data_IF_895319350926
#
_entry.id   IF_895319350926
#
_cell.length_a   1.000
_cell.length_b   1.000
_cell.length_c   1.000
_cell.angle_alpha   90.00
_cell.angle_beta   90.00
_cell.angle_gamma   90.00
#
_symmetry.space_group_name_H-M   'P 1'
#
loop_
_entity.id
_entity.type
_entity.pdbx_description
1 polymer ?
#
# COMPACT_ATOMS: atom_id res chain seq x y z
N UNK A 1 0.50 -3.39 -11.07
CA UNK A 1 2.04 -4.08 -10.44
C UNK A 1 1.91 -4.83 -9.23
N UNK A 2 2.88 -5.73 -8.55
CA UNK A 2 2.64 -6.16 -7.25
C UNK A 2 3.56 -5.96 -6.53
N UNK A 3 2.97 -5.15 -5.24
CA UNK A 3 4.12 -4.59 -4.23
C UNK A 3 4.57 -5.23 -3.54
N UNK A 4 5.17 -5.90 -2.72
CA UNK A 4 5.79 -6.66 -1.36
C UNK A 4 6.78 -5.33 -0.49
N UNK A 5 5.65 -5.61 0.77
CA UNK A 5 6.19 -4.43 1.88
C UNK A 5 6.56 -5.23 2.80
N UNK A 6 7.17 -5.25 3.79
CA UNK A 6 7.75 -5.36 5.52
C UNK A 6 8.65 -5.20 5.95
N UNK A 7 9.09 -5.60 6.89
CA UNK A 7 10.46 -5.19 7.20
C UNK A 7 11.36 -4.87 7.16
N UNK A 8 11.38 -3.49 6.73
CA UNK A 8 11.86 -2.10 6.11
C UNK A 8 12.01 -2.51 4.45
N UNK A 9 11.63 -3.19 4.16
CA UNK A 9 12.07 -3.56 2.45
C UNK A 9 10.81 -3.43 1.81
N UNK A 10 11.19 -2.95 0.69
CA UNK A 10 10.10 -3.28 -0.65
C UNK A 10 10.61 -3.81 -1.59
N UNK A 11 9.52 -4.48 -2.54
CA UNK A 11 9.66 -4.73 -3.86
C UNK A 11 8.82 -4.73 -4.60
N UNK A 12 9.05 -4.83 -5.62
CA UNK A 12 7.58 -4.21 -6.81
C UNK A 12 8.54 -5.44 -7.74
N UNK A 13 7.35 -6.48 -8.39
CA UNK A 13 6.82 -6.76 -9.36
C UNK A 13 6.44 -6.65 -10.87
N UNK A 14 6.57 -6.84 -12.18
CA UNK A 14 5.25 -6.35 -12.99
C UNK A 14 5.09 -7.42 -13.67
N UNK A 15 3.71 -8.11 -13.68
CA UNK A 15 3.19 -8.94 -14.39
C UNK A 15 3.25 -8.96 -15.71
N UNK A 16 3.08 -10.08 -16.33
CA UNK A 16 3.59 -10.29 -18.00
C UNK A 16 2.02 -9.95 -18.63
N UNK A 17 2.02 -10.55 -19.60
CA UNK A 17 0.73 -10.55 -20.02
C UNK A 17 -0.60 -11.23 -19.81
N UNK A 18 0.31 -12.56 -19.46
CA UNK A 18 -0.88 -13.58 -18.91
C UNK A 18 -1.15 -13.64 -17.37
N UNK A 19 -1.01 -12.06 -16.69
CA UNK A 19 -0.50 -11.94 -15.22
C UNK A 19 0.22 -12.47 -14.35
N UNK A 20 1.20 -13.12 -14.71
CA UNK A 20 2.21 -13.80 -13.78
C UNK A 20 2.96 -12.82 -13.72
N UNK A 21 4.23 -13.28 -12.08
CA UNK A 21 4.84 -12.23 -11.60
C UNK A 21 5.65 -13.57 -10.74
N UNK A 22 6.91 -12.97 -10.90
CA UNK A 22 7.97 -13.87 -9.77
C UNK A 22 8.74 -12.47 -8.85
N UNK A 23 8.99 -12.89 -8.04
CA UNK A 23 9.96 -11.92 -6.93
C UNK A 23 10.67 -13.29 -6.26
N UNK A 24 11.74 -12.59 -5.93
CA UNK A 24 12.79 -13.13 -4.47
C UNK A 24 12.67 -12.48 -3.46
N UNK A 25 12.35 -13.24 -2.40
CA UNK A 25 12.29 -12.09 -1.47
C UNK A 25 13.33 -13.00 -0.11
N UNK A 26 13.64 -12.48 1.15
CA UNK A 26 14.46 -13.10 2.05
C UNK A 26 13.60 -14.13 2.68
N UNK A 27 14.20 -15.25 3.17
CA UNK A 27 13.96 -16.51 3.82
C UNK A 27 13.21 -15.83 5.23
N UNK A 28 12.50 -16.00 5.57
CA UNK A 28 12.05 -16.18 7.66
C UNK A 28 11.69 -14.45 7.58
N UNK A 29 10.44 -13.31 6.67
CA UNK A 29 10.60 -12.83 6.59
C UNK A 29 8.87 -12.55 6.28
N UNK A 30 7.94 -11.74 6.46
CA UNK A 30 6.73 -11.47 6.00
C UNK A 30 6.39 -10.33 5.69
N UNK A 31 5.85 -10.64 4.39
CA UNK A 31 5.50 -9.22 3.93
C UNK A 31 4.00 -9.34 3.05
N UNK A 32 3.31 -8.29 3.63
CA UNK A 32 2.69 -8.00 2.73
C UNK A 32 2.46 -7.60 1.23
N UNK A 33 1.12 -7.61 0.42
CA UNK A 33 1.28 -7.76 -1.33
C UNK A 33 -0.13 -6.95 -1.27
N UNK A 34 0.48 -5.81 -2.14
CA UNK A 34 -0.58 -5.21 -2.83
C UNK A 34 -0.14 -5.27 -4.04
N UNK A 35 -1.14 -5.34 -4.55
CA UNK A 35 -1.64 -5.70 -6.43
C UNK A 35 -2.45 -4.68 -6.55
N UNK A 36 -2.51 -3.89 -7.36
CA UNK A 36 -3.54 -2.65 -8.11
C UNK A 36 -3.39 -2.89 -9.68
N UNK A 37 -4.70 -3.53 -9.92
CA UNK A 37 -4.69 -2.90 -11.54
C UNK A 37 -4.39 -1.48 -12.17
N UNK A 38 -3.61 -1.21 -13.12
CA UNK A 38 -3.30 0.23 -13.70
C UNK A 38 -4.32 0.97 -14.37
N UNK A 39 -5.28 0.13 -15.11
CA UNK A 39 -6.60 0.41 -16.05
C UNK A 39 -7.72 0.30 -15.30
N UNK A 40 -8.00 -0.35 -13.96
CA UNK A 40 -9.37 -0.33 -13.67
C UNK A 40 -9.02 -0.30 -12.58
N UNK A 41 -10.62 0.30 -11.31
CA UNK A 41 -10.58 -0.05 -9.60
C UNK A 41 -10.73 -1.30 -9.34
N UNK A 42 -9.69 -2.09 -9.32
CA UNK A 42 -9.36 -3.44 -9.16
C UNK A 42 -8.19 -3.78 -8.57
N UNK A 43 -8.35 -4.40 -7.14
CA UNK A 43 -7.10 -4.49 -6.72
C UNK A 43 -7.33 -5.82 -5.76
N UNK A 44 -5.85 -6.36 -5.23
CA UNK A 44 -6.04 -7.24 -4.10
C UNK A 44 -4.80 -7.14 -3.16
N UNK A 45 -5.17 -7.53 -2.34
CA UNK A 45 -4.35 -7.54 -1.21
C UNK A 45 -3.76 -9.20 -0.21
N UNK A 46 -2.81 -9.37 -0.09
CA UNK A 46 -2.56 -10.67 0.60
C UNK A 46 -1.05 -11.01 2.18
N UNK A 47 -1.16 -11.80 2.35
CA UNK A 47 0.18 -11.46 3.04
C UNK A 47 0.90 -13.03 3.08
N UNK A 48 2.42 -12.99 3.02
CA UNK A 48 3.02 -14.15 2.50
C UNK A 48 4.41 -14.12 3.73
N UNK A 49 4.23 -15.51 4.11
CA UNK A 49 5.76 -16.04 4.86
C UNK A 49 6.48 -16.34 4.13
N UNK A 50 7.86 -16.22 4.02
CA UNK A 50 8.51 -16.43 3.11
C UNK A 50 9.45 -17.40 3.72
N UNK A 51 9.14 -18.85 3.04
CA UNK A 51 10.27 -19.86 3.76
C UNK A 51 11.06 -20.48 2.59
N UNK A 52 12.74 -20.95 2.65
CA UNK A 52 13.00 -21.71 1.41
C UNK A 52 12.59 -22.65 1.26
N UNK A 53 12.55 -22.64 -0.08
CA UNK A 53 11.59 -24.22 -0.83
C UNK A 53 10.18 -24.16 -0.63
N UNK A 54 9.23 -22.83 -0.39
CA UNK A 54 7.74 -22.43 -0.52
C UNK A 54 7.05 -23.23 -1.61
N UNK A 55 6.19 -23.41 -1.66
CA UNK A 55 5.57 -23.40 -3.18
C UNK A 55 5.53 -21.88 -3.63
N UNK A 56 4.82 -21.93 -4.81
CA UNK A 56 3.78 -20.84 -5.64
C UNK A 56 3.29 -20.35 -4.70
N UNK A 57 2.75 -18.92 -4.89
CA UNK A 57 1.70 -18.37 -3.97
C UNK A 57 0.28 -18.82 -4.40
N UNK A 58 -0.81 -18.88 -3.48
CA UNK A 58 -2.02 -18.87 -4.17
C UNK A 58 -2.41 -17.65 -5.41
N UNK A 59 -3.42 -17.77 -6.73
CA UNK A 59 -3.72 -16.72 -7.02
C UNK A 59 -4.53 -15.67 -6.67
N UNK A 60 -3.64 -14.44 -6.85
CA UNK A 60 -4.50 -12.98 -6.12
C UNK A 60 -5.15 -13.03 -7.25
N UNK A 61 -6.85 -12.86 -6.76
CA UNK A 61 -7.58 -12.59 -7.22
C UNK A 61 -8.25 -11.03 -7.15
N UNK A 62 -7.98 -10.36 -8.00
CA UNK A 62 -8.43 -8.83 -8.11
C UNK A 62 -9.47 -8.78 -7.91
N UNK A 63 -10.70 -7.38 -6.91
CA UNK A 63 -11.48 -7.32 -6.28
C UNK A 63 -11.58 -5.90 -6.85
N UNK A 64 -12.98 -5.73 -7.32
CA UNK A 64 -13.74 -4.02 -6.85
C UNK A 64 -13.00 -3.22 -5.92
N UNK A 65 -12.75 -2.06 -6.00
CA UNK A 65 -12.19 -1.28 -5.29
C UNK A 65 -13.05 0.20 -4.98
N UNK A 66 -13.10 0.95 -3.72
CA UNK A 66 -13.64 2.02 -3.32
C UNK A 66 -12.44 3.38 -3.01
N UNK A 67 -12.46 4.62 -3.88
CA UNK A 67 -12.08 5.70 -3.31
C UNK A 67 -12.18 6.06 -2.24
N UNK A 68 -10.88 5.86 -1.50
CA UNK A 68 -11.10 7.12 -0.24
C UNK A 68 -10.11 7.90 -0.31
N UNK A 69 -10.39 9.16 -0.42
CA UNK A 69 -9.77 10.70 -0.15
C UNK A 69 -9.84 11.09 1.13
N UNK A 70 -8.87 11.78 1.41
CA UNK A 70 -8.08 12.28 2.94
C UNK A 70 -7.46 13.31 2.89
N UNK A 71 -7.18 14.29 3.80
CA UNK A 71 -5.86 15.06 4.17
C UNK A 71 -5.49 15.54 5.14
N UNK A 72 -4.31 16.07 4.87
CA UNK A 72 -3.60 15.74 6.25
C UNK A 72 -3.09 17.21 6.73
N UNK A 73 -3.35 17.68 8.05
CA UNK A 73 -3.39 18.96 8.42
C UNK A 73 -2.44 18.74 9.59
N UNK A 74 -1.68 20.17 9.72
CA UNK A 74 -0.49 20.86 10.62
C UNK A 74 -0.94 21.44 11.83
N UNK A 75 -1.05 20.34 12.88
CA UNK A 75 -1.09 20.90 14.58
C UNK A 75 -2.64 21.09 15.03
N UNK A 76 -3.65 21.69 14.29
CA UNK A 76 -5.03 21.61 13.55
C UNK A 76 -5.56 21.33 12.62
N UNK A 77 -7.03 20.92 12.35
CA UNK A 77 -7.61 20.78 11.18
C UNK A 77 -8.19 21.79 9.92
N UNK A 78 -7.24 22.73 10.52
CA UNK A 78 -7.30 23.99 9.54
C UNK A 78 -6.12 24.19 8.72
N UNK A 79 -5.31 23.86 8.80
CA UNK A 79 -4.11 24.19 8.30
C UNK A 79 -3.38 23.07 7.17
N UNK A 80 -3.97 22.78 6.46
CA UNK A 80 -3.13 21.55 5.96
C UNK A 80 -1.25 21.41 5.63
N UNK A 81 -1.30 20.07 5.72
CA UNK A 81 0.32 19.95 5.38
C UNK A 81 0.46 19.60 4.09
N UNK A 82 1.28 21.13 2.97
CA UNK A 82 1.21 20.97 1.85
C UNK A 82 2.23 21.73 1.05
N UNK A 83 2.67 21.97 0.02
CA UNK A 83 3.92 22.40 -0.52
C UNK A 83 4.10 24.09 -0.04
N UNK A 84 3.17 24.46 0.44
CA UNK A 84 3.56 26.46 0.34
C UNK A 84 4.21 26.59 1.77
N UNK A 85 3.73 25.16 2.96
CA UNK A 85 4.73 25.33 4.23
C UNK A 85 6.27 24.92 3.64
N UNK A 86 7.00 25.76 4.30
CA UNK A 86 8.24 25.46 4.29
C UNK A 86 8.74 24.45 4.67
N UNK A 87 10.01 23.48 4.28
CA UNK A 87 10.12 22.20 4.19
C UNK A 87 9.10 21.12 4.24
N UNK A 88 7.68 21.16 3.60
CA UNK A 88 6.81 20.05 3.14
C UNK A 88 8.24 18.75 2.46
N UNK A 89 7.82 17.97 3.02
CA UNK A 89 7.49 16.53 2.32
C UNK A 89 6.47 15.30 2.53
N UNK A 90 6.17 14.74 0.96
CA UNK A 90 5.23 13.92 1.06
C UNK A 90 5.16 13.48 2.34
N UNK A 91 3.84 13.04 2.92
CA UNK A 91 3.96 12.18 4.44
C UNK A 91 3.36 10.63 3.76
N UNK A 92 4.09 9.74 4.46
CA UNK A 92 3.19 8.40 3.99
C UNK A 92 1.97 8.42 4.82
N UNK A 93 1.31 7.76 4.17
CA UNK A 93 -0.19 7.16 5.32
C UNK A 93 -0.53 5.75 5.00
N UNK A 94 -0.47 5.02 5.93
CA UNK A 94 -0.87 3.49 6.44
C UNK A 94 -2.73 3.17 6.53
N UNK A 95 -3.18 2.26 5.54
CA UNK A 95 -4.25 2.15 5.81
C UNK A 95 -4.24 0.67 5.94
N UNK A 96 -4.93 0.12 7.12
CA UNK A 96 -4.50 -0.96 7.88
C UNK A 96 -5.80 -1.61 7.67
N UNK A 97 -5.98 -2.98 7.03
CA UNK A 97 -7.61 -3.16 7.06
C UNK A 97 -7.80 -4.57 8.44
N UNK A 98 -8.97 -4.89 8.75
CA UNK A 98 -9.25 -5.76 10.20
C UNK A 98 -8.50 -7.04 9.76
N UNK A 99 -7.86 -7.54 8.89
CA UNK A 99 -7.31 -8.48 8.12
C UNK A 99 -5.29 -8.43 8.78
N UNK A 100 -5.21 -7.77 9.06
CA UNK A 100 -3.67 -6.93 9.35
C UNK A 100 -2.87 -6.68 7.83
N UNK A 101 -3.69 -6.38 6.52
CA UNK A 101 -3.00 -6.33 5.35
C UNK A 101 -2.96 -4.75 5.94
N UNK A 102 -1.84 -4.12 5.04
CA UNK A 102 -1.20 -2.70 5.21
C UNK A 102 -1.53 -2.19 3.60
N UNK A 103 -1.94 -0.60 3.27
CA UNK A 103 -1.67 -0.28 2.10
C UNK A 103 -0.92 0.71 2.49
N UNK A 104 -0.28 1.56 1.48
CA UNK A 104 0.26 2.92 1.59
C UNK A 104 0.02 3.36 0.60
N UNK A 105 0.27 4.61 0.72
CA UNK A 105 0.65 5.71 0.00
C UNK A 105 0.69 6.99 0.47
N UNK A 106 1.31 8.30 -0.43
CA UNK A 106 1.95 9.46 -0.21
C UNK A 106 0.98 10.09 -0.06
N UNK A 107 0.58 11.55 0.89
CA UNK A 107 -0.03 12.93 -0.11
C UNK A 107 0.78 13.52 -0.96
N UNK A 108 -0.21 14.44 -1.74
CA UNK A 108 -0.01 14.97 -2.91
C UNK A 108 0.51 16.36 -2.28
N UNK A 109 0.89 17.46 -3.47
CA UNK A 109 1.52 18.61 -2.91
C UNK A 109 0.52 19.58 -1.98
N UNK A 110 -1.21 19.13 -2.25
CA UNK A 110 -1.93 19.94 -1.71
C UNK A 110 -2.45 19.03 -0.33
N UNK A 111 -1.52 18.43 0.33
CA UNK A 111 -1.89 17.20 1.81
C UNK A 111 -2.77 16.42 1.60
N UNK A 112 -2.86 15.90 0.40
CA UNK A 112 -4.17 15.10 -0.26
C UNK A 112 -3.75 13.96 -0.10
N UNK A 113 -4.48 12.50 0.41
CA UNK A 113 -4.21 11.08 -0.30
C UNK A 113 -5.18 10.72 -0.60
N UNK A 114 -5.09 9.69 -1.62
CA UNK A 114 -5.85 9.23 -2.38
C UNK A 114 -5.44 7.20 -2.38
N UNK A 115 -6.92 6.69 -1.97
CA UNK A 115 -6.27 4.99 -1.79
C UNK A 115 -7.63 4.49 -2.67
N UNK A 116 -7.33 3.27 -3.50
CA UNK A 116 -8.17 2.61 -3.95
C UNK A 116 -8.24 1.15 -3.06
N UNK A 117 -9.45 1.31 -2.15
CA UNK A 117 -9.17 -0.49 -1.22
C UNK A 117 -9.68 -0.90 -1.54
N UNK A 118 -9.56 -2.35 -1.04
CA UNK A 118 -10.84 -3.47 -0.44
C UNK A 118 -11.88 -2.99 -0.34
N UNK A 119 -13.25 -3.42 -0.22
CA UNK A 119 -14.75 -3.04 0.61
C UNK A 119 -14.21 -3.83 1.80
N UNK A 120 -14.35 -3.15 2.80
CA UNK A 120 -13.74 -3.23 4.61
C UNK A 120 -13.54 -1.88 5.61
N UNK A 121 -13.39 -2.57 6.47
CA UNK A 121 -12.94 -1.63 7.85
C UNK A 121 -11.77 -1.19 7.61
N UNK A 122 -11.08 0.39 7.49
CA UNK A 122 -9.84 0.26 7.73
C UNK A 122 -9.45 1.18 8.71
N UNK A 123 -8.26 1.17 9.17
CA UNK A 123 -7.77 1.89 10.32
C UNK A 123 -7.01 2.45 9.28
N UNK A 124 -6.40 4.48 9.62
CA UNK A 124 -5.69 4.84 8.73
C UNK A 124 -4.60 5.96 10.15
N UNK A 125 -3.43 5.89 9.15
CA UNK A 125 -2.20 6.35 10.37
C UNK A 125 -1.31 6.86 9.41
N UNK A 126 -0.61 8.18 10.48
CA UNK A 126 0.29 8.61 9.31
C UNK A 126 1.86 7.51 10.72
N UNK A 127 2.48 6.82 10.27
CA UNK A 127 3.49 6.18 10.95
C UNK A 127 4.60 7.06 11.59
N UNK A 128 4.97 7.29 12.59
CA UNK A 128 6.38 7.86 13.10
C UNK A 128 7.26 8.22 12.17
N UNK A 129 7.76 9.39 11.89
CA UNK A 129 9.25 9.27 11.19
C UNK A 129 10.52 8.88 12.06
N UNK A 130 11.18 8.19 11.45
CA UNK A 130 12.17 7.61 11.94
C UNK A 130 13.98 8.22 12.06
#
# INVERSE_FOLDING_TARGET
>A
PVVFHGNELEFTAVTDQSGEFSQRLPAGMTFNLNAQSSVSSFAAGSTVIVTEGMSELEALTLEPTVGVIGSVYLFDNETSWNQDIPTYEPVEIHATGEDGIVWKTETDGSGTFNFELLNGTWAFNIPAAE
#
